data_IF_890884852350
#
_entry.id   IF_890884852350
#
_cell.length_a   1.000
_cell.length_b   1.000
_cell.length_c   1.000
_cell.angle_alpha   90.00
_cell.angle_beta   90.00
_cell.angle_gamma   90.00
#
_symmetry.space_group_name_H-M   'P 1'
#
loop_
_entity.id
_entity.type
_entity.pdbx_description
1 polymer ?
#
# COMPACT_ATOMS: atom_id res chain seq x y z
N UNK A 1 -7.95 -3.90 26.79
CA UNK A 1 -7.76 -4.58 25.28
C UNK A 1 -6.79 -3.76 24.69
N UNK A 2 -5.39 -3.91 24.68
CA UNK A 2 -5.22 -3.00 23.63
C UNK A 2 -5.13 -3.99 22.31
N UNK A 3 -6.30 -3.44 21.25
CA UNK A 3 -5.91 -3.98 20.13
C UNK A 3 -4.99 -3.63 19.04
N UNK A 4 -3.95 -4.34 19.18
CA UNK A 4 -2.80 -4.21 17.75
C UNK A 4 -3.46 -4.14 16.67
N UNK A 5 -3.85 -3.22 16.12
CA UNK A 5 -3.92 -2.89 14.56
C UNK A 5 -2.50 -3.41 13.93
N UNK A 6 -2.96 -3.90 12.99
CA UNK A 6 -2.02 -4.59 12.03
C UNK A 6 -2.00 -4.38 10.49
N UNK A 7 -1.10 -3.69 9.90
CA UNK A 7 -0.50 -3.07 9.19
C UNK A 7 -0.97 -4.10 7.80
N UNK A 8 -2.20 -4.27 7.64
CA UNK A 8 -2.60 -5.11 6.10
C UNK A 8 -2.83 -4.41 4.53
N UNK A 9 -2.52 -3.54 4.86
CA UNK A 9 -2.78 -2.81 2.98
C UNK A 9 -1.64 -3.16 2.32
N UNK A 10 -2.25 -3.31 1.20
CA UNK A 10 -0.97 -3.58 -0.09
C UNK A 10 -1.71 -2.50 -1.01
N UNK A 11 -0.48 -1.58 -1.29
CA UNK A 11 -0.57 -0.82 -2.31
C UNK A 11 0.76 -0.55 -3.28
N UNK A 12 0.96 -0.06 -4.45
CA UNK A 12 1.87 0.52 -5.12
C UNK A 12 1.27 2.14 -5.69
N UNK A 13 2.59 3.01 -5.20
CA UNK A 13 2.12 4.41 -5.59
C UNK A 13 3.42 4.43 -6.93
N UNK A 14 2.85 4.70 -8.43
CA UNK A 14 4.25 4.60 -9.43
C UNK A 14 4.03 6.22 -9.46
N UNK A 15 5.23 7.16 -9.62
CA UNK A 15 5.55 8.28 -9.53
C UNK A 15 5.13 9.47 -9.20
N UNK A 16 4.40 9.24 -8.54
CA UNK A 16 2.95 9.56 -7.57
C UNK A 16 1.92 10.43 -8.62
N UNK A 17 1.75 9.66 -9.15
CA UNK A 17 0.42 9.86 -10.49
C UNK A 17 -0.62 8.64 -10.66
N UNK A 18 0.00 7.49 -9.98
CA UNK A 18 -1.11 6.45 -9.94
C UNK A 18 -0.97 5.28 -9.09
N UNK A 19 -1.89 4.90 -8.39
CA UNK A 19 -2.12 3.93 -7.30
C UNK A 19 -2.79 2.97 -7.26
N UNK A 20 -2.12 1.49 -7.05
CA UNK A 20 -2.86 0.31 -7.10
C UNK A 20 -3.30 0.13 -5.41
N UNK A 21 -4.26 -0.47 -5.44
CA UNK A 21 -4.67 -0.53 -4.20
C UNK A 21 -5.42 -2.01 -4.39
N UNK A 22 -4.83 -3.35 -3.53
CA UNK A 22 -5.01 -4.77 -4.06
C UNK A 22 -5.52 -5.69 -2.31
N UNK A 23 -6.09 -6.51 -2.90
CA UNK A 23 -6.40 -7.33 -1.80
C UNK A 23 -5.02 -8.48 -1.81
N UNK A 24 -4.14 -8.61 -2.92
CA UNK A 24 -3.30 -9.32 -3.28
C UNK A 24 -1.87 -9.37 -2.25
N UNK A 25 -1.38 -10.12 -1.63
CA UNK A 25 0.02 -9.78 -0.91
C UNK A 25 1.01 -9.81 -1.77
N UNK A 26 2.17 -9.06 -1.73
CA UNK A 26 3.20 -9.25 -2.61
C UNK A 26 4.38 -10.56 -2.64
N UNK A 27 3.75 -12.03 -3.08
CA UNK A 27 4.09 -12.85 -3.03
C UNK A 27 3.63 -13.99 -4.35
N UNK A 28 4.34 -15.07 -4.69
CA UNK A 28 3.96 -15.70 -5.61
C UNK A 28 2.55 -16.22 -5.75
N UNK A 29 2.39 -16.84 -4.31
CA UNK A 29 0.90 -17.17 -3.98
C UNK A 29 -0.05 -15.79 -4.99
N UNK A 30 -0.17 -14.64 -4.18
CA UNK A 30 -1.12 -13.61 -4.46
C UNK A 30 -0.79 -13.45 -6.13
N UNK A 31 0.16 -13.29 -6.67
CA UNK A 31 0.15 -12.81 -8.27
C UNK A 31 -0.13 -14.24 -8.69
N UNK A 32 -0.52 -15.48 -8.61
CA UNK A 32 -0.43 -16.88 -9.68
C UNK A 32 -1.56 -17.91 -9.22
N UNK A 33 -1.95 -17.60 -7.83
CA UNK A 33 -2.71 -18.86 -7.41
C UNK A 33 -3.98 -18.35 -6.48
N UNK A 34 -4.25 -17.07 -6.00
CA UNK A 34 -5.00 -16.61 -4.96
C UNK A 34 -6.46 -15.80 -6.37
N UNK A 35 -7.32 -16.59 -6.00
CA UNK A 35 -8.12 -15.02 -6.18
C UNK A 35 -7.98 -13.68 -5.79
N UNK A 36 -7.41 -12.76 -6.42
CA UNK A 36 -7.51 -11.18 -5.68
C UNK A 36 -7.97 -10.23 -6.32
N UNK A 37 -8.44 -9.11 -6.00
CA UNK A 37 -9.07 -8.47 -6.59
C UNK A 37 -8.05 -6.85 -6.36
N UNK A 38 -8.59 -6.03 -7.34
CA UNK A 38 -7.69 -4.63 -6.48
C UNK A 38 -8.27 -3.51 -7.94
N UNK A 39 -7.52 -2.26 -7.48
CA UNK A 39 -7.65 -0.61 -8.66
C UNK A 39 -6.67 -0.42 -8.90
N UNK A 40 -6.74 0.21 -10.11
CA UNK A 40 -5.62 1.18 -10.59
C UNK A 40 -6.46 2.15 -10.37
N UNK A 41 -6.13 3.28 -9.75
CA UNK A 41 -6.54 4.41 -9.73
C UNK A 41 -5.51 5.52 -10.66
N UNK A 42 -5.76 6.14 -11.70
CA UNK A 42 -5.10 6.98 -12.55
C UNK A 42 -5.16 8.37 -12.01
N UNK A 43 -5.19 8.96 -10.65
CA UNK A 43 -5.05 10.16 -10.23
C UNK A 43 -4.28 10.05 -9.48
N UNK A 44 -3.65 11.61 -9.56
CA UNK A 44 -2.12 12.29 -8.77
C UNK A 44 -2.60 12.75 -7.49
N UNK A 45 -3.92 13.10 -7.44
CA UNK A 45 -3.94 13.72 -6.24
C UNK A 45 -4.35 12.57 -5.14
N UNK A 46 -4.57 11.14 -5.75
CA UNK A 46 -4.72 9.88 -4.81
C UNK A 46 -3.33 9.46 -4.69
N UNK A 47 -2.99 9.39 -5.68
CA UNK A 47 -2.21 8.89 -5.25
C UNK A 47 -0.84 9.45 -4.46
N UNK A 48 -1.07 10.54 -4.57
CA UNK A 48 -0.27 11.48 -3.53
C UNK A 48 -0.49 11.62 -1.76
N UNK A 49 -2.07 11.45 -1.80
CA UNK A 49 -2.46 10.84 -0.64
C UNK A 49 -1.85 9.59 0.03
N UNK A 50 -1.38 8.83 -0.94
CA UNK A 50 -1.30 7.30 -0.56
C UNK A 50 0.16 7.58 0.04
N UNK A 51 0.75 8.23 -0.96
CA UNK A 51 2.19 8.27 -0.49
C UNK A 51 2.42 8.91 1.02
N UNK A 52 1.58 10.29 1.39
CA UNK A 52 2.27 11.31 2.37
C UNK A 52 1.68 10.16 3.33
N UNK A 53 0.62 9.49 3.28
CA UNK A 53 -0.02 8.44 4.77
C UNK A 53 1.55 7.72 4.65
N UNK A 54 1.94 6.95 4.04
CA UNK A 54 3.59 6.46 3.93
C UNK A 54 4.57 7.04 4.51
N UNK A 55 4.59 7.57 4.26
CA UNK A 55 5.81 8.87 5.10
C UNK A 55 5.35 9.09 6.69
N UNK A 56 3.93 9.57 6.53
CA UNK A 56 3.66 10.23 7.66
C UNK A 56 3.69 8.35 8.58
N UNK A 57 3.95 7.38 8.51
CA UNK A 57 4.11 6.25 9.27
C UNK A 57 5.60 6.09 9.23
N UNK A 58 6.17 6.16 8.08
CA UNK A 58 7.57 6.28 8.53
C UNK A 58 8.05 7.21 9.40
N UNK A 59 7.98 8.55 9.42
CA UNK A 59 8.17 9.60 10.26
C UNK A 59 7.99 9.16 11.91
N UNK A 60 6.68 8.49 11.65
CA UNK A 60 6.53 7.67 13.18
C UNK A 60 7.31 6.30 13.44
N UNK A 61 8.13 6.11 12.78
CA UNK A 61 8.98 5.15 13.21
C UNK A 61 7.90 3.58 13.55
N UNK A 62 6.89 3.55 12.50
CA UNK A 62 5.95 2.39 12.38
C UNK A 62 5.94 1.49 11.64
N UNK A 63 6.70 2.43 10.32
CA UNK A 63 7.09 1.34 9.38
C UNK A 63 9.00 1.83 8.81
N UNK A 64 9.42 1.13 7.86
CA UNK A 64 10.94 1.53 7.44
C UNK A 64 10.99 2.03 6.04
N UNK A 65 11.59 2.77 5.65
CA UNK A 65 11.51 3.31 4.53
C UNK A 65 13.28 2.86 3.73
N UNK A 66 13.15 2.01 2.92
CA UNK A 66 14.55 1.56 1.92
C UNK A 66 14.74 2.54 1.33
N UNK A 67 16.03 2.75 0.96
CA UNK A 67 16.84 3.55 0.07
C UNK A 67 17.10 2.44 -1.54
#
# INVERSE_FOLDING_TARGET
TACTTSLHAKCLVVDGARALVTSANFTRSGQARNIELGVVVHDADFATQVLTQWMRLAGLALVARLS
#
